data_IF_592840687731
#
_entry.id   IF_592840687731
#
_cell.length_a   1.000
_cell.length_b   1.000
_cell.length_c   1.000
_cell.angle_alpha   90.00
_cell.angle_beta   90.00
_cell.angle_gamma   90.00
#
_symmetry.space_group_name_H-M   'P 1'
#
loop_
_entity.id
_entity.type
_entity.pdbx_description
1 polymer ?
#
# COMPACT_ATOMS: atom_id res chain seq x y z
N UNK A 1 22.48 -1.83 6.78
CA UNK A 1 21.91 -2.41 5.92
C UNK A 1 20.26 -2.61 6.20
N UNK A 2 19.65 -2.38 7.31
CA UNK A 2 18.45 -2.44 7.60
C UNK A 2 17.74 -1.38 7.07
N UNK A 3 18.15 -0.30 7.62
CA UNK A 3 17.56 1.06 7.36
C UNK A 3 18.04 1.80 6.08
N UNK A 4 18.68 1.11 5.29
CA UNK A 4 18.94 1.74 4.18
C UNK A 4 17.97 1.25 3.20
N UNK A 5 17.65 -0.22 3.57
CA UNK A 5 15.94 -0.98 2.68
C UNK A 5 14.85 -0.72 2.88
N UNK A 6 15.07 -0.10 4.28
CA UNK A 6 13.56 0.95 5.02
C UNK A 6 13.37 1.85 3.89
N UNK A 7 14.30 2.75 4.03
CA UNK A 7 14.11 4.09 3.59
C UNK A 7 14.49 3.89 1.78
N UNK A 8 14.90 2.69 1.12
CA UNK A 8 14.44 2.19 -0.27
C UNK A 8 12.91 2.12 -0.41
N UNK A 9 12.43 1.42 0.38
CA UNK A 9 10.68 1.25 0.51
C UNK A 9 10.08 2.22 0.70
N UNK A 10 10.07 3.20 1.41
CA UNK A 10 9.68 4.52 2.02
C UNK A 10 9.29 5.65 0.68
N UNK A 11 10.74 5.51 0.14
CA UNK A 11 11.12 6.29 -1.03
C UNK A 11 10.43 5.63 -2.32
N UNK A 12 10.01 4.21 -2.71
CA UNK A 12 9.48 3.58 -3.53
C UNK A 12 7.86 4.06 -3.16
N UNK A 13 7.26 3.98 -1.96
CA UNK A 13 5.93 4.47 -1.87
C UNK A 13 5.73 5.74 -1.79
N UNK A 14 6.19 6.70 -1.85
CA UNK A 14 6.66 8.13 -2.09
C UNK A 14 6.53 7.99 -3.30
N UNK A 15 7.08 7.85 -4.03
CA UNK A 15 7.42 7.81 -5.63
C UNK A 15 6.09 7.47 -6.35
N UNK A 16 5.29 6.48 -5.93
CA UNK A 16 4.70 5.56 -6.27
C UNK A 16 3.30 7.04 -5.78
N UNK A 17 3.21 7.11 -4.86
CA UNK A 17 2.14 7.63 -4.57
C UNK A 17 2.13 9.64 -5.19
N UNK A 18 3.57 10.08 -4.98
CA UNK A 18 4.03 11.47 -6.22
C UNK A 18 3.27 11.09 -7.97
N UNK A 19 3.45 10.00 -8.36
CA UNK A 19 3.17 9.78 -10.02
C UNK A 19 1.63 10.27 -9.88
N UNK A 20 0.85 9.60 -9.02
CA UNK A 20 -0.44 9.54 -8.55
C UNK A 20 -0.80 10.80 -8.70
N UNK A 21 -0.38 11.48 -7.53
CA UNK A 21 -0.93 13.01 -7.32
C UNK A 21 -0.36 13.99 -7.55
N UNK A 22 0.82 13.83 -8.52
CA UNK A 22 1.56 14.80 -9.36
C UNK A 22 2.16 14.77 -10.63
N UNK A 23 1.39 14.03 -11.23
CA UNK A 23 2.05 13.69 -12.92
C UNK A 23 2.65 14.92 -13.52
N UNK A 24 3.84 15.11 -13.97
CA UNK A 24 4.26 15.95 -14.77
C UNK A 24 4.21 16.16 -16.04
N UNK A 25 2.80 16.35 -16.82
CA UNK A 25 2.11 16.52 -17.96
C UNK A 25 1.28 15.07 -18.30
N UNK A 26 0.55 15.04 -17.87
CA UNK A 26 -0.23 13.27 -18.56
C UNK A 26 -1.52 13.89 -18.62
N UNK A 27 -1.33 14.38 -20.32
CA UNK A 27 -2.55 14.78 -20.91
C UNK A 27 -3.23 13.81 -21.73
N UNK A 28 -4.31 12.95 -20.75
CA UNK A 28 -5.60 12.21 -21.17
C UNK A 28 -6.63 12.63 -20.87
N UNK A 29 -7.23 12.64 -22.02
CA UNK A 29 -8.29 12.36 -22.65
C UNK A 29 -8.91 11.07 -22.10
N UNK A 30 -10.11 11.29 -21.45
CA UNK A 30 -10.89 9.81 -20.78
C UNK A 30 -10.66 8.98 -20.31
N UNK A 31 -10.69 8.12 -19.10
CA UNK A 31 -10.49 7.03 -18.84
C UNK A 31 -10.23 6.16 -19.24
N UNK A 32 -8.39 5.96 -19.70
CA UNK A 32 -8.15 4.85 -20.36
C UNK A 32 -7.63 3.90 -19.86
N UNK A 33 -8.16 2.49 -20.44
CA UNK A 33 -7.31 1.53 -19.55
C UNK A 33 -5.46 1.28 -19.34
N UNK A 34 -5.03 2.31 -19.82
CA UNK A 34 -3.82 2.64 -19.05
C UNK A 34 -4.01 3.43 -18.21
N UNK A 35 -4.64 4.27 -17.82
CA UNK A 35 -4.66 4.97 -16.32
C UNK A 35 -5.31 4.40 -15.73
N UNK A 36 -6.16 2.97 -15.42
CA UNK A 36 -6.43 1.64 -14.73
C UNK A 36 -5.43 1.07 -14.25
N UNK A 37 -4.94 0.83 -15.81
CA UNK A 37 -3.37 -0.43 -15.26
C UNK A 37 -2.62 0.62 -14.54
N UNK A 38 -2.26 1.91 -14.86
CA UNK A 38 -1.68 2.60 -13.56
C UNK A 38 -1.98 2.80 -12.32
N UNK A 39 -3.34 2.63 -11.96
CA UNK A 39 -3.76 2.48 -10.45
C UNK A 39 -3.43 1.01 -10.10
N UNK A 40 -3.76 0.23 -10.93
CA UNK A 40 -3.59 -1.31 -10.21
C UNK A 40 -1.96 -1.30 -9.59
N UNK A 41 -1.10 -1.06 -10.90
CA UNK A 41 0.26 -0.82 -10.62
C UNK A 41 0.60 -0.08 -9.23
N UNK A 42 0.15 1.07 -8.86
CA UNK A 42 -0.34 1.80 -8.21
C UNK A 42 -0.58 1.17 -6.53
N UNK A 43 -1.50 0.12 -6.40
CA UNK A 43 -1.60 -0.38 -5.12
C UNK A 43 -0.99 -1.80 -5.00
N UNK A 44 -0.74 -2.17 -6.06
CA UNK A 44 0.63 -3.01 -6.14
C UNK A 44 1.83 -3.07 -5.41
N UNK A 45 2.26 -1.51 -5.63
CA UNK A 45 3.66 -0.94 -5.31
C UNK A 45 3.53 -0.69 -3.46
N UNK A 46 2.18 -0.18 -3.44
CA UNK A 46 2.32 0.56 -1.65
C UNK A 46 1.53 -1.12 -1.11
N UNK A 47 0.90 -1.92 -1.62
CA UNK A 47 0.38 -3.20 -1.27
C UNK A 47 2.29 -3.96 -0.79
N UNK A 48 2.45 -3.96 -1.64
CA UNK A 48 3.67 -4.63 -1.57
C UNK A 48 4.81 -4.11 -0.34
N UNK A 49 5.14 -2.51 -0.59
CA UNK A 49 5.80 -1.73 0.08
C UNK A 49 5.23 -1.43 1.52
N UNK A 50 4.17 -2.05 2.12
CA UNK A 50 3.64 -1.80 3.58
C UNK A 50 4.16 -3.37 3.78
N UNK A 51 3.72 -4.43 2.95
CA UNK A 51 3.85 -5.78 3.53
C UNK A 51 5.01 -5.84 3.92
N UNK A 52 6.32 -5.36 3.27
CA UNK A 52 7.59 -5.31 3.13
C UNK A 52 8.12 -4.96 4.60
N UNK A 53 7.40 -3.67 4.92
CA UNK A 53 7.52 -3.15 6.03
C UNK A 53 7.10 -3.83 7.34
N UNK A 54 6.00 -4.40 7.26
CA UNK A 54 5.61 -5.28 8.27
C UNK A 54 6.31 -6.72 8.63
N UNK A 55 6.75 -6.85 7.59
CA UNK A 55 7.70 -8.27 7.96
C UNK A 55 9.14 -7.67 8.23
N UNK A 56 9.74 -6.67 7.96
CA UNK A 56 10.89 -5.93 8.19
C UNK A 56 10.72 -5.83 9.94
N UNK A 57 9.80 -5.03 10.02
CA UNK A 57 9.61 -5.01 11.72
C UNK A 57 9.50 -6.09 12.90
N UNK A 58 8.84 -7.40 11.84
CA UNK A 58 8.89 -8.92 12.45
C UNK A 58 9.63 -9.39 12.42
N UNK A 59 10.48 -9.28 11.87
CA UNK A 59 11.98 -9.46 11.94
C UNK A 59 12.96 -9.23 12.69
N UNK A 60 13.02 -7.71 12.71
CA UNK A 60 13.86 -7.14 13.83
C UNK A 60 13.21 -7.53 15.50
N UNK A 61 12.03 -8.05 15.62
CA UNK A 61 11.68 -8.43 16.94
C UNK A 61 10.39 -8.02 17.54
N UNK A 62 10.09 -6.98 16.34
CA UNK A 62 8.60 -5.95 16.89
C UNK A 62 7.60 -7.10 16.91
N UNK A 63 6.62 -6.85 17.74
CA UNK A 63 5.05 -7.81 17.78
C UNK A 63 4.49 -6.70 16.84
N UNK A 64 4.12 -6.83 15.75
CA UNK A 64 3.26 -5.93 14.24
C UNK A 64 1.96 -6.70 14.60
N UNK A 65 1.88 -7.15 14.35
CA UNK A 65 0.69 -8.43 13.87
C UNK A 65 0.32 -9.81 14.78
N UNK A 66 -0.90 -9.95 15.32
CA UNK A 66 -0.59 -11.67 15.86
C UNK A 66 -1.25 -12.40 14.49
N UNK A 67 -1.28 -13.59 14.53
CA UNK A 67 -1.60 -14.61 13.52
C UNK A 67 -2.39 -15.80 14.73
N UNK A 68 -3.48 -16.43 14.67
CA UNK A 68 -3.56 -18.07 15.75
C UNK A 68 -2.40 -18.83 15.12
N UNK A 69 -2.61 -19.42 16.33
CA UNK A 69 -1.01 -20.27 17.19
C UNK A 69 -1.11 -21.41 15.84
N UNK A 70 -2.13 -21.71 15.51
CA UNK A 70 -2.10 -22.87 14.33
C UNK A 70 -1.40 -22.18 12.68
N UNK A 71 -1.53 -21.31 12.58
CA UNK A 71 -0.82 -20.67 11.09
C UNK A 71 0.61 -19.80 11.81
N UNK A 72 1.13 -19.67 13.14
CA UNK A 72 2.12 -19.00 13.33
C UNK A 72 3.28 -19.71 12.00
N UNK A 73 3.52 -18.90 11.37
CA UNK A 73 4.68 -19.81 10.44
C UNK A 73 5.76 -19.00 11.01
N UNK A 74 7.20 -20.12 10.99
CA UNK A 74 8.69 -20.19 11.06
C UNK A 74 8.99 -20.17 9.58
N UNK A 75 8.54 -19.61 8.25
CA UNK A 75 9.32 -20.07 7.28
C UNK A 75 9.32 -18.36 7.27
N UNK A 76 9.90 -17.58 6.58
CA UNK A 76 10.72 -16.46 6.29
C UNK A 76 9.40 -15.99 5.24
N UNK A 77 9.16 -17.25 4.13
CA UNK A 77 8.06 -17.18 2.91
C UNK A 77 6.47 -17.14 2.95
N UNK A 78 6.41 -17.60 4.00
CA UNK A 78 5.14 -17.49 4.81
C UNK A 78 4.35 -15.99 5.78
N UNK A 79 5.67 -15.55 6.32
CA UNK A 79 5.93 -14.77 7.20
C UNK A 79 5.36 -13.22 6.36
N UNK A 80 6.13 -13.33 5.11
CA UNK A 80 6.00 -12.49 4.10
C UNK A 80 4.53 -12.36 3.38
N UNK A 81 4.28 -13.76 3.20
CA UNK A 81 2.64 -13.63 2.09
C UNK A 81 1.59 -13.33 3.56
N UNK A 82 2.05 -13.39 4.92
CA UNK A 82 0.85 -12.67 5.72
C UNK A 82 0.87 -11.75 5.92
N UNK A 83 2.58 -10.83 5.31
CA UNK A 83 2.76 -9.37 5.79
C UNK A 83 1.77 -8.79 5.01
N UNK A 84 2.01 -9.58 3.30
CA UNK A 84 1.69 -8.80 2.11
C UNK A 84 0.30 -9.18 2.41
N UNK A 85 -0.53 -9.93 2.94
CA UNK A 85 -2.04 -9.96 2.77
C UNK A 85 -2.62 -9.32 4.02
N UNK A 86 -1.99 -9.01 5.25
CA UNK A 86 -2.60 -8.19 6.20
C UNK A 86 -2.34 -6.54 5.37
N UNK A 87 -1.65 -6.00 4.47
CA UNK A 87 -1.19 -4.58 3.84
C UNK A 87 -2.79 -5.42 2.38
N UNK A 88 -2.65 -6.20 2.25
CA UNK A 88 -4.42 -5.97 0.98
C UNK A 88 -5.08 -5.67 1.77
N UNK A 89 -5.65 -6.77 3.17
CA UNK A 89 -6.75 -6.60 3.44
C UNK A 89 -6.89 -5.25 4.13
N UNK A 90 -6.14 -4.70 4.65
CA UNK A 90 -6.14 -3.33 5.21
C UNK A 90 -5.65 -2.32 4.11
N UNK A 91 -5.55 -1.88 3.02
CA UNK A 91 -5.31 -1.74 1.67
C UNK A 91 -6.66 -1.10 1.19
N UNK A 92 -7.48 -2.25 1.14
CA UNK A 92 -8.58 -2.14 0.46
C UNK A 92 -10.01 -2.81 1.02
N UNK A 93 -9.40 -2.17 2.55
CA UNK A 93 -10.27 -1.91 4.05
C UNK A 93 -11.36 -3.13 4.01
N UNK A 94 -10.61 -4.61 3.77
CA UNK A 94 -11.64 -5.73 3.72
C UNK A 94 -11.81 -6.43 4.99
N UNK A 95 -10.19 -6.64 6.00
CA UNK A 95 -9.86 -6.58 6.89
C UNK A 95 -10.63 -7.43 7.57
N UNK A 96 -10.58 -8.70 7.12
CA UNK A 96 -11.13 -10.25 7.64
C UNK A 96 -11.25 -10.42 9.37
N UNK A 97 -10.10 -10.08 9.84
CA UNK A 97 -9.91 -9.99 11.42
C UNK A 97 -9.10 -11.23 11.72
N UNK A 98 -8.46 -11.85 10.87
CA UNK A 98 -7.79 -13.25 10.76
C UNK A 98 -6.53 -12.83 11.30
N UNK A 99 -5.95 -11.71 10.95
CA UNK A 99 -4.39 -10.93 11.42
C UNK A 99 -5.05 -9.74 11.81
N UNK A 100 -4.39 -9.78 13.24
CA UNK A 100 -5.18 -8.12 13.94
C UNK A 100 -3.63 -7.65 14.01
N UNK A 101 -3.46 -6.26 13.43
CA UNK A 101 -2.41 -5.23 14.09
C UNK A 101 -2.21 -4.92 15.41
N UNK A 102 -1.20 -5.00 15.84
CA UNK A 102 -0.86 -4.79 17.26
C UNK A 102 0.38 -3.95 17.44
N UNK A 103 0.67 -3.25 18.19
CA UNK A 103 1.82 -2.41 18.61
C UNK A 103 2.20 -1.59 17.68
N UNK A 104 3.40 -1.37 16.62
CA UNK A 104 3.44 0.17 15.83
C UNK A 104 3.23 -0.61 14.77
N UNK A 105 2.44 -1.81 14.30
CA UNK A 105 1.35 -2.16 13.31
C UNK A 105 0.17 -1.47 13.14
N UNK A 106 -0.53 -0.95 14.61
CA UNK A 106 -1.84 0.02 14.82
C UNK A 106 -1.84 1.04 13.39
N UNK A 107 -0.48 1.36 14.05
CA UNK A 107 0.04 3.23 13.67
C UNK A 107 -0.15 2.75 12.03
N UNK A 108 0.39 1.78 11.51
CA UNK A 108 0.95 1.73 9.71
C UNK A 108 -0.39 1.57 9.26
N UNK A 109 -1.43 0.53 9.42
CA UNK A 109 -2.45 0.13 8.95
C UNK A 109 -3.23 1.16 9.18
N UNK A 110 -3.11 2.02 9.94
CA UNK A 110 -4.34 3.01 9.61
C UNK A 110 -4.03 4.17 8.71
N UNK A 111 -2.08 4.27 8.47
CA UNK A 111 -1.48 5.39 7.28
C UNK A 111 -2.14 4.59 6.13
N UNK A 112 -1.95 3.45 6.13
CA UNK A 112 -2.08 2.23 4.97
C UNK A 112 -3.48 2.57 4.48
N UNK A 113 -4.54 2.26 5.37
CA UNK A 113 -5.95 2.53 4.99
C UNK A 113 -6.13 4.04 4.58
N UNK A 114 -5.86 4.98 5.06
CA UNK A 114 -5.68 6.22 4.34
C UNK A 114 -5.82 6.43 3.16
N UNK A 115 -4.30 5.46 2.66
CA UNK A 115 -3.67 6.02 1.44
C UNK A 115 -5.08 5.05 0.23
N UNK A 116 -5.44 3.89 0.83
CA UNK A 116 -6.31 2.93 0.14
C UNK A 116 -7.73 3.89 -0.55
N UNK A 117 -8.35 4.52 0.77
CA UNK A 117 -9.26 5.55 0.44
C UNK A 117 -8.90 6.56 -0.83
N UNK A 118 -7.63 7.11 -0.19
CA UNK A 118 -7.55 8.34 -1.13
C UNK A 118 -7.30 8.06 -2.64
N UNK A 119 -6.63 7.40 -2.55
CA UNK A 119 -6.49 6.50 -4.23
C UNK A 119 -7.22 6.92 -5.34
N UNK A 120 -8.36 5.91 -4.91
CA UNK A 120 -9.85 6.30 -5.82
C UNK A 120 -10.24 7.54 -5.87
N UNK A 121 -10.75 8.14 -4.47
CA UNK A 121 -10.72 9.43 -4.72
C UNK A 121 -9.79 10.29 -5.60
N UNK A 122 -8.47 10.12 -5.02
CA UNK A 122 -7.86 11.11 -6.44
C UNK A 122 -8.03 10.98 -7.68
N UNK A 123 -8.00 9.46 -7.98
CA UNK A 123 -8.44 9.06 -9.46
C UNK A 123 -9.59 9.59 -10.20
N UNK A 124 -10.41 9.65 -9.21
CA UNK A 124 -11.97 10.03 -9.94
C UNK A 124 -11.90 11.26 -9.81
N UNK A 125 -11.49 12.17 -9.30
CA UNK A 125 -11.10 13.88 -9.25
C UNK A 125 -10.41 13.95 -10.28
N UNK A 126 -9.76 13.29 -10.62
CA UNK A 126 -8.45 13.49 -12.01
C UNK A 126 -9.31 13.51 -13.02
N UNK A 127 -9.91 12.02 -13.39
CA UNK A 127 -10.56 11.60 -14.34
C UNK A 127 -11.82 12.38 -14.86
N UNK A 128 -12.37 13.23 -14.16
CA UNK A 128 -13.80 13.80 -14.11
C UNK A 128 -13.77 14.87 -14.05
N UNK A 129 -12.77 15.94 -13.11
CA UNK A 129 -12.67 17.28 -12.59
C UNK A 129 -12.11 17.67 -13.22
N UNK A 130 -10.36 17.41 -13.48
CA UNK A 130 -9.50 17.84 -13.88
C UNK A 130 -9.56 17.97 -15.30
N UNK A 131 -11.00 17.75 -16.19
CA UNK A 131 -11.27 17.86 -17.24
C UNK A 131 -12.13 19.32 -17.38
N UNK A 132 -11.09 20.43 -17.63
CA UNK A 132 -11.70 21.70 -18.02
C UNK A 132 -11.17 21.53 -19.56
N UNK A 133 -11.96 21.23 -20.61
CA UNK A 133 -11.36 21.91 -21.54
C UNK A 133 -11.18 23.24 -22.47
N UNK A 134 -11.12 24.35 -21.68
CA UNK A 134 -11.19 25.88 -21.68
C UNK A 134 -10.02 26.05 -21.59
N UNK A 135 -8.92 25.78 -22.61
CA UNK A 135 -7.61 26.77 -22.76
C UNK A 135 -7.05 26.21 -24.27
#
# INVERSE_FOLDING_TARGET
MWYVILLAIMICIVMALRTLFFPARFSYKQVSFENFVFLGYTYAIIMLGFGLIFLMLKIKGYVVFIEPEELASTSWIEQLGTSIYLSGITLFSVGYGDIVPVGIGRFLVIVEALLGYTIPAAFVVRSFIDYDPTN
#
